data_IF_732028398796
#
_entry.id   IF_732028398796
#
_cell.length_a   1.000
_cell.length_b   1.000
_cell.length_c   1.000
_cell.angle_alpha   90.00
_cell.angle_beta   90.00
_cell.angle_gamma   90.00
#
_symmetry.space_group_name_H-M   'P 1'
#
loop_
_entity.id
_entity.type
_entity.pdbx_description
1 polymer ?
#
# COMPACT_ATOMS: atom_id res chain seq x y z
N UNK A 1 -3.69 13.50 3.81
CA UNK A 1 -2.60 13.26 3.42
C UNK A 1 -2.59 12.14 2.61
N UNK A 2 -2.26 12.00 1.07
CA UNK A 2 -2.15 10.99 0.29
C UNK A 2 -0.31 10.70 -0.71
N UNK A 3 0.20 10.02 0.05
CA UNK A 3 1.47 9.60 -0.78
C UNK A 3 1.29 8.30 -1.57
N UNK A 4 2.11 8.13 -2.99
CA UNK A 4 2.30 6.96 -3.65
C UNK A 4 3.40 7.09 -4.29
N UNK A 5 3.75 5.94 -4.01
CA UNK A 5 5.78 6.08 -4.69
C UNK A 5 5.48 4.53 -5.06
N UNK A 6 5.68 4.15 -6.76
CA UNK A 6 6.07 2.82 -7.07
C UNK A 6 7.17 3.19 -8.48
N UNK A 7 8.09 2.24 -7.80
CA UNK A 7 9.46 1.82 -8.38
C UNK A 7 9.60 1.07 -8.97
N UNK A 8 10.14 0.84 -9.96
CA UNK A 8 10.92 -0.46 -11.16
C UNK A 8 12.38 -0.42 -10.60
N UNK A 9 12.90 -1.37 -9.24
CA UNK A 9 14.28 -1.78 -9.14
C UNK A 9 14.66 -2.79 -9.89
N UNK A 10 14.19 -3.55 -11.05
CA UNK A 10 14.81 -4.78 -11.00
C UNK A 10 14.35 -5.80 -10.53
N UNK A 11 13.91 -7.15 -10.82
CA UNK A 11 13.59 -8.06 -9.94
C UNK A 11 15.05 -8.60 -9.21
N UNK A 12 14.85 -8.89 -8.04
CA UNK A 12 16.57 -9.12 -6.63
C UNK A 12 15.38 -10.07 -6.29
N UNK A 13 16.35 -11.10 -5.31
CA UNK A 13 15.90 -11.73 -4.11
C UNK A 13 15.05 -10.86 -3.20
N UNK A 14 15.19 -9.21 -3.20
CA UNK A 14 14.71 -8.48 -2.30
C UNK A 14 13.30 -8.13 -2.60
N UNK A 15 12.88 -8.09 -4.10
CA UNK A 15 12.14 -7.02 -4.73
C UNK A 15 11.97 -8.32 -5.85
N UNK A 16 11.39 -9.70 -5.60
CA UNK A 16 11.15 -10.88 -6.56
C UNK A 16 9.93 -10.21 -7.69
N UNK A 17 9.21 -9.36 -7.40
CA UNK A 17 8.10 -8.86 -8.42
C UNK A 17 9.26 -7.66 -9.55
N UNK A 18 10.05 -6.99 -8.75
CA UNK A 18 10.51 -5.72 -9.73
C UNK A 18 10.16 -4.81 -9.10
N UNK A 19 9.69 -4.62 -8.34
CA UNK A 19 9.20 -2.95 -7.80
C UNK A 19 9.20 -3.03 -6.12
N UNK A 20 9.62 -1.85 -5.70
CA UNK A 20 9.59 -1.03 -4.47
C UNK A 20 8.19 -0.12 -4.72
N UNK A 21 7.14 -0.55 -3.48
CA UNK A 21 6.03 0.74 -3.85
C UNK A 21 5.63 0.82 -1.63
N UNK A 22 4.92 2.00 -1.75
CA UNK A 22 4.61 2.40 -0.79
C UNK A 22 3.41 3.65 -0.97
N UNK A 23 2.05 3.12 -0.83
CA UNK A 23 0.52 3.84 -1.02
C UNK A 23 0.66 4.27 0.30
N UNK A 24 0.08 5.35 0.70
CA UNK A 24 -0.61 5.96 2.24
C UNK A 24 -1.56 6.72 1.94
N UNK A 25 -2.31 6.66 2.60
CA UNK A 25 -3.69 8.09 2.98
C UNK A 25 -3.47 7.89 4.34
N UNK A 26 -3.59 8.91 5.38
CA UNK A 26 -4.04 9.16 6.65
C UNK A 26 -4.70 10.20 6.36
N UNK A 27 -6.16 10.41 7.26
CA UNK A 27 -6.43 11.43 7.81
C UNK A 27 -6.07 12.20 9.11
N UNK A 28 -5.44 13.45 8.73
CA UNK A 28 -4.65 14.04 9.90
C UNK A 28 -5.90 14.21 11.07
N UNK A 29 -7.10 14.17 10.47
CA UNK A 29 -8.00 14.90 12.06
C UNK A 29 -7.96 13.38 13.08
N UNK A 30 -8.54 12.25 12.52
CA UNK A 30 -9.02 11.05 13.07
C UNK A 30 -7.62 10.29 13.33
N UNK A 31 -6.70 10.62 12.85
CA UNK A 31 -5.16 9.85 12.52
C UNK A 31 -5.18 8.37 12.27
N UNK A 32 -6.47 8.05 11.57
CA UNK A 32 -6.41 6.93 10.99
C UNK A 32 -5.97 6.60 9.83
N UNK A 33 -5.66 5.17 8.97
CA UNK A 33 -4.81 5.39 8.05
C UNK A 33 -4.65 3.90 7.29
N UNK A 34 -4.69 4.39 6.04
CA UNK A 34 -4.66 2.98 4.90
C UNK A 34 -2.94 3.02 4.30
N UNK A 35 -1.93 1.92 4.75
CA UNK A 35 -1.01 2.02 3.68
C UNK A 35 -0.74 0.62 3.31
N UNK A 36 -0.20 0.52 1.98
CA UNK A 36 0.35 -0.66 1.28
C UNK A 36 1.61 -0.46 1.19
N UNK A 37 2.17 -1.53 1.30
CA UNK A 37 3.84 -1.51 1.07
C UNK A 37 4.74 -2.60 0.81
N UNK A 38 5.66 -2.86 0.27
CA UNK A 38 6.37 -4.31 0.31
C UNK A 38 8.04 -4.23 0.56
N UNK A 39 8.35 -3.06 1.41
CA UNK A 39 9.72 -3.61 1.75
C UNK A 39 9.93 -4.57 2.58
N UNK A 40 11.65 -4.46 2.19
CA UNK A 40 12.37 -5.82 2.58
C UNK A 40 12.47 -5.64 4.03
N UNK A 41 12.36 -6.53 5.00
CA UNK A 41 12.07 -8.13 4.38
C UNK A 41 10.42 -8.94 4.80
N UNK A 42 9.37 -7.85 5.19
CA UNK A 42 8.56 -8.23 4.96
C UNK A 42 7.96 -8.64 4.24
N UNK A 43 8.06 -8.15 2.67
CA UNK A 43 7.59 -8.26 1.71
C UNK A 43 6.61 -7.46 1.40
N UNK A 44 5.07 -7.97 0.67
CA UNK A 44 4.14 -7.61 0.13
C UNK A 44 2.81 -7.18 1.60
N UNK A 45 2.71 -5.77 2.37
CA UNK A 45 1.31 -6.08 3.58
C UNK A 45 0.98 -5.15 3.69
N UNK A 46 -0.06 -4.78 4.40
CA UNK A 46 -1.47 -3.50 4.20
C UNK A 46 -1.06 -3.10 5.57
N UNK A 47 -1.38 -1.88 6.20
CA UNK A 47 -1.64 -1.57 7.72
C UNK A 47 -2.89 -0.62 7.42
N UNK A 48 -3.95 -1.39 8.49
CA UNK A 48 -5.46 0.01 8.33
C UNK A 48 -5.28 0.39 9.89
N UNK A 49 -5.44 1.45 10.41
CA UNK A 49 -5.54 1.97 11.88
C UNK A 49 -4.24 1.16 12.68
N UNK A 50 -3.05 -0.07 12.20
CA UNK A 50 -2.52 -0.34 13.25
C UNK A 50 -2.86 -1.90 13.02
N UNK A 51 -3.64 -2.39 12.43
CA UNK A 51 -3.64 -3.55 11.81
C UNK A 51 -2.92 -4.14 10.80
N UNK A 52 -1.91 -5.06 10.91
CA UNK A 52 -1.09 -5.52 9.89
C UNK A 52 -1.61 -7.00 9.44
N UNK A 53 -1.38 -6.70 7.86
CA UNK A 53 -2.05 -8.44 7.50
C UNK A 53 -1.35 -8.19 6.18
N UNK A 54 -1.14 -9.29 5.37
CA UNK A 54 -0.58 -9.93 4.40
C UNK A 54 -1.23 -9.31 3.32
N UNK A 55 -0.98 -9.07 2.05
CA UNK A 55 -1.53 -8.14 1.04
C UNK A 55 -0.74 -9.20 -0.09
N UNK A 56 -2.04 -9.61 -0.92
CA UNK A 56 -1.70 -10.49 -2.18
C UNK A 56 -0.91 -9.50 -3.36
N UNK A 57 0.28 -9.09 -3.78
CA UNK A 57 0.50 -8.39 -4.48
C UNK A 57 0.16 -8.78 -6.25
N UNK A 58 -0.62 -8.51 -7.23
CA UNK A 58 -0.98 -9.14 -8.48
C UNK A 58 -0.48 -8.07 -9.44
N UNK A 59 -0.65 -7.07 -9.82
CA UNK A 59 -0.14 -5.91 -10.63
C UNK A 59 -0.57 -4.49 -10.13
N UNK A 60 0.40 -3.69 -10.71
CA UNK A 60 0.26 -2.14 -10.20
C UNK A 60 -1.31 -1.59 -10.24
N UNK A 61 -1.92 -1.92 -11.41
CA UNK A 61 -3.03 -1.37 -11.73
C UNK A 61 -3.90 -2.00 -10.45
N UNK A 62 -3.64 -3.79 -10.15
CA UNK A 62 -4.73 -4.08 -9.28
C UNK A 62 -4.27 -3.55 -7.84
N UNK A 63 -2.75 -2.78 -7.34
CA UNK A 63 -2.97 -2.57 -6.26
C UNK A 63 -3.74 -0.84 -6.22
N UNK A 64 -3.24 -0.63 -6.93
CA UNK A 64 -4.10 1.20 -6.91
C UNK A 64 -5.55 1.07 -7.00
N UNK A 65 -6.05 -0.07 -7.71
CA UNK A 65 -7.63 -0.63 -7.39
C UNK A 65 -7.48 -0.81 -5.79
N UNK A 66 -6.75 -1.65 -4.95
CA UNK A 66 -7.33 -1.83 -3.88
C UNK A 66 -7.23 -1.13 -2.93
N UNK A 67 -5.64 -0.26 -3.36
CA UNK A 67 -5.27 1.41 -2.19
C UNK A 67 -7.10 2.07 -2.24
N UNK A 68 -7.61 2.49 -3.20
CA UNK A 68 -8.68 3.36 -3.77
C UNK A 68 -9.50 2.78 -2.71
N UNK A 69 -10.01 1.08 -3.03
CA UNK A 69 -11.12 0.91 -1.99
C UNK A 69 -11.09 0.69 -0.93
N UNK A 70 -9.90 0.18 -0.09
CA UNK A 70 -9.47 0.18 0.81
C UNK A 70 -9.66 1.76 1.48
N UNK A 71 -8.94 2.93 1.17
CA UNK A 71 -8.98 4.39 1.72
C UNK A 71 -10.37 4.46 1.49
N UNK A 72 -11.57 4.33 0.96
CA UNK A 72 -12.96 4.60 0.38
C UNK A 72 -13.24 3.73 1.46
N UNK A 73 -13.47 2.82 1.82
CA UNK A 73 -13.99 1.85 2.84
C UNK A 73 -13.65 2.52 4.34
N UNK A 74 -12.49 2.59 5.02
CA UNK A 74 -11.79 2.88 6.36
C UNK A 74 -11.70 4.42 6.57
N UNK A 75 -11.66 5.27 5.58
CA UNK A 75 -11.18 6.83 5.72
C UNK A 75 -12.68 7.44 5.12
N UNK A 76 -13.50 7.05 4.30
CA UNK A 76 -14.53 7.64 3.38
C UNK A 76 -14.17 8.47 2.39
N UNK A 77 -12.90 8.11 2.03
CA UNK A 77 -12.12 9.70 0.91
C UNK A 77 -12.13 8.33 -0.44
N UNK A 78 -12.66 9.37 -1.25
CA UNK A 78 -13.28 9.01 -2.78
C UNK A 78 -11.76 9.81 -3.19
N UNK A 79 -10.51 8.75 -3.89
CA UNK A 79 -9.15 9.12 -4.59
C UNK A 79 -9.65 9.36 -6.07
#
# INVERSE_FOLDING_TARGET
MVELSIHDVGKSIQYPDGIKYGLICKDLKTKKFVLLDNHHPKGHHMHINGDESDYEYVSDEKLIEDFEKLVLKNLGVKL
#
